data_IF_375819929888
#
_entry.id   IF_375819929888
#
_cell.length_a   1.000
_cell.length_b   1.000
_cell.length_c   1.000
_cell.angle_alpha   90.00
_cell.angle_beta   90.00
_cell.angle_gamma   90.00
#
_symmetry.space_group_name_H-M   'P 1'
#
loop_
_entity.id
_entity.type
_entity.pdbx_description
1 polymer ?
#
# COMPACT_ATOMS: atom_id res chain seq x y z
N UNK A 1 38.17 -16.30 0.08
CA UNK A 1 37.67 -15.14 0.30
C UNK A 1 36.29 -14.90 -0.29
N UNK A 2 34.67 -14.94 0.15
CA UNK A 2 33.83 -14.10 0.22
C UNK A 2 32.91 -13.78 1.36
N UNK A 3 32.89 -12.78 2.34
CA UNK A 3 31.85 -12.75 3.29
C UNK A 3 30.58 -12.26 2.92
N UNK A 4 29.61 -13.31 2.76
CA UNK A 4 28.26 -12.46 3.19
C UNK A 4 27.97 -12.12 4.62
N UNK A 5 27.17 -11.03 4.41
CA UNK A 5 26.52 -10.07 5.69
C UNK A 5 25.10 -10.40 5.65
N UNK A 6 24.56 -10.40 6.73
CA UNK A 6 23.29 -10.83 6.99
C UNK A 6 22.56 -9.40 6.81
N UNK A 7 21.61 -9.68 5.92
CA UNK A 7 20.73 -8.08 5.91
C UNK A 7 20.04 -7.86 6.90
N UNK A 8 20.06 -6.96 7.75
CA UNK A 8 20.05 -7.14 8.74
C UNK A 8 18.04 -6.05 8.55
N UNK A 9 17.19 -6.30 9.12
CA UNK A 9 16.01 -5.83 8.74
C UNK A 9 15.47 -4.83 10.39
N UNK A 10 14.79 -3.68 9.82
CA UNK A 10 14.42 -2.81 10.50
C UNK A 10 13.11 -2.10 9.68
N UNK A 11 11.97 -2.12 9.79
CA UNK A 11 10.82 -1.54 10.21
C UNK A 11 10.02 -0.65 8.67
N UNK A 12 9.49 -1.85 8.31
CA UNK A 12 8.49 -0.86 7.11
C UNK A 12 7.71 -2.16 7.05
N UNK A 13 5.94 -1.87 8.16
CA UNK A 13 5.14 -2.86 8.21
C UNK A 13 4.36 -2.76 7.05
N UNK A 14 5.19 -3.19 5.47
CA UNK A 14 4.42 -3.43 4.20
C UNK A 14 4.72 -5.52 4.31
N UNK A 15 3.35 -5.75 4.45
CA UNK A 15 2.68 -7.17 4.40
C UNK A 15 3.49 -7.14 2.81
N UNK A 16 4.58 -8.07 2.48
CA UNK A 16 4.91 -8.68 1.70
C UNK A 16 3.57 -10.26 1.24
N UNK A 17 2.91 -10.17 0.63
CA UNK A 17 1.77 -11.61 0.09
C UNK A 17 3.17 -12.62 -0.32
N UNK A 18 3.09 -13.13 0.19
CA UNK A 18 4.14 -14.38 -0.43
C UNK A 18 3.19 -15.79 -0.52
N UNK A 19 3.04 -16.04 -1.91
CA UNK A 19 2.06 -16.81 -2.14
C UNK A 19 2.99 -18.28 -1.93
N UNK A 20 2.15 -19.07 -1.40
CA UNK A 20 2.90 -20.41 -1.00
C UNK A 20 2.17 -21.49 -1.83
N UNK A 21 2.18 -22.21 -3.10
CA UNK A 21 1.48 -23.03 -3.48
C UNK A 21 2.01 -24.54 -3.07
N UNK A 22 1.35 -25.09 -1.81
CA UNK A 22 1.15 -26.45 -2.06
C UNK A 22 0.18 -27.01 -1.06
N UNK A 23 -0.43 -28.21 -1.40
CA UNK A 23 -1.17 -28.95 -1.15
C UNK A 23 -2.45 -29.04 -0.25
N UNK A 24 -3.62 -29.48 -1.12
CA UNK A 24 -4.54 -30.78 -0.66
C UNK A 24 -4.77 -31.67 -1.79
N UNK A 25 -4.98 -32.42 -1.53
CA UNK A 25 -5.40 -33.76 -2.49
C UNK A 25 -6.67 -34.31 -2.46
N UNK A 26 -7.40 -34.91 -3.14
CA UNK A 26 -8.75 -34.78 -3.39
C UNK A 26 -9.41 -36.31 -2.68
N UNK A 27 -10.67 -36.43 -2.01
CA UNK A 27 -11.08 -38.01 -1.56
C UNK A 27 -11.99 -37.64 -0.60
N UNK A 28 -13.10 -36.75 -0.65
CA UNK A 28 -14.53 -37.02 0.19
C UNK A 28 -15.84 -36.11 -0.72
N UNK A 29 -16.02 -37.30 -2.17
CA UNK A 29 -17.10 -36.54 -2.87
C UNK A 29 -18.59 -37.34 -2.36
N UNK A 30 -19.65 -36.34 -2.94
CA UNK A 30 -21.03 -36.96 -2.75
C UNK A 30 -21.44 -35.58 -1.26
N UNK A 31 -20.68 -35.29 -0.09
CA UNK A 31 -20.96 -34.10 0.69
C UNK A 31 -20.64 -32.75 0.31
N UNK A 32 -19.66 -32.99 -0.73
CA UNK A 32 -19.21 -31.41 -1.04
C UNK A 32 -19.78 -30.56 -1.72
N UNK A 33 -21.02 -31.72 -2.80
CA UNK A 33 -21.70 -30.80 -4.19
C UNK A 33 -23.05 -30.02 -3.41
N UNK A 34 -23.77 -30.54 -2.47
CA UNK A 34 -25.10 -28.68 -1.67
C UNK A 34 -24.22 -28.38 -0.59
N UNK A 35 -22.73 -28.10 -0.53
CA UNK A 35 -22.23 -27.12 -0.48
C UNK A 35 -21.76 -26.31 -0.84
N UNK A 36 -21.73 -26.96 -2.16
CA UNK A 36 -20.63 -25.94 -3.37
C UNK A 36 -21.84 -25.04 -4.17
N UNK A 37 -22.97 -25.10 -3.88
CA UNK A 37 -24.19 -24.29 -4.46
C UNK A 37 -24.51 -22.91 -3.54
N UNK A 38 -24.49 -23.46 -2.01
CA UNK A 38 -24.52 -22.52 -1.06
C UNK A 38 -23.18 -21.80 -1.03
N UNK A 39 -22.20 -22.68 -0.94
CA UNK A 39 -20.93 -21.46 -0.80
C UNK A 39 -20.64 -20.92 -2.64
N UNK A 40 -21.40 -21.21 -3.57
CA UNK A 40 -21.24 -20.42 -4.90
C UNK A 40 -22.41 -19.02 -4.75
N UNK A 41 -23.56 -19.08 -3.92
CA UNK A 41 -24.15 -18.01 -3.73
C UNK A 41 -23.84 -17.12 -2.85
N UNK A 42 -23.18 -17.69 -2.13
CA UNK A 42 -22.66 -16.58 -0.70
C UNK A 42 -20.80 -15.86 -1.07
N UNK A 43 -20.29 -16.78 -1.61
CA UNK A 43 -19.13 -16.43 -2.53
C UNK A 43 -19.47 -15.16 -3.49
N UNK A 44 -20.60 -15.30 -4.80
CA UNK A 44 -20.83 -14.72 -5.28
C UNK A 44 -21.57 -13.30 -4.71
N UNK A 45 -22.31 -13.36 -3.54
CA UNK A 45 -22.96 -12.24 -2.66
C UNK A 45 -21.56 -11.43 -1.76
N UNK A 46 -20.80 -12.48 -1.37
CA UNK A 46 -18.78 -11.77 -0.85
C UNK A 46 -18.21 -10.82 -2.02
N UNK A 47 -18.30 -11.51 -3.40
CA UNK A 47 -17.32 -10.94 -4.30
C UNK A 47 -18.22 -9.81 -5.11
N UNK A 48 -19.72 -9.17 -4.67
CA UNK A 48 -20.51 -8.31 -5.45
C UNK A 48 -20.62 -7.16 -3.65
N UNK A 49 -20.30 -7.84 -2.80
CA UNK A 49 -20.03 -6.93 -1.44
C UNK A 49 -18.77 -6.37 -1.65
N UNK A 50 -17.98 -6.67 -2.22
CA UNK A 50 -16.16 -6.69 -2.15
C UNK A 50 -15.77 -5.75 -3.65
N UNK A 51 -16.92 -5.61 -4.37
CA UNK A 51 -16.49 -4.88 -5.98
C UNK A 51 -16.48 -3.07 -5.39
N UNK A 52 -16.06 -2.89 -4.13
CA UNK A 52 -15.35 -1.74 -3.97
C UNK A 52 -13.83 -1.69 -2.83
N UNK A 53 -13.36 -2.30 -3.41
CA UNK A 53 -11.61 -2.57 -2.86
C UNK A 53 -11.10 -2.43 -3.93
N UNK A 54 -10.68 -1.11 -4.76
CA UNK A 54 -9.84 -0.59 -5.80
C UNK A 54 -8.55 -0.59 -4.93
N UNK A 55 -8.08 -1.24 -5.41
CA UNK A 55 -6.51 -1.25 -4.77
C UNK A 55 -5.78 0.29 -5.48
N UNK A 56 -5.93 1.30 -4.67
CA UNK A 56 -5.35 2.45 -5.33
C UNK A 56 -3.79 2.55 -4.54
N UNK A 57 -3.27 1.56 -4.23
CA UNK A 57 -2.21 1.53 -3.86
C UNK A 57 -1.02 1.63 -4.82
N UNK A 58 -1.68 1.38 -5.93
CA UNK A 58 -0.85 1.44 -7.31
C UNK A 58 -0.71 2.65 -8.03
N UNK A 59 -1.80 3.62 -7.73
CA UNK A 59 -1.88 5.10 -8.05
C UNK A 59 -0.90 5.91 -7.26
N UNK A 60 -0.84 5.75 -6.28
CA UNK A 60 -0.12 6.72 -4.68
C UNK A 60 1.30 5.92 -5.04
N UNK A 61 2.34 7.00 -4.91
CA UNK A 61 3.33 7.20 -4.63
C UNK A 61 3.43 6.99 -3.08
N UNK A 62 4.57 6.70 -2.13
CA UNK A 62 5.18 6.99 -0.89
C UNK A 62 5.95 8.32 -0.92
N UNK A 63 6.01 9.08 -0.07
CA UNK A 63 6.81 10.11 -0.25
C UNK A 63 8.38 9.41 0.16
N UNK A 64 9.60 10.21 0.04
CA UNK A 64 10.36 9.89 0.91
C UNK A 64 10.85 11.13 1.65
N UNK A 65 10.46 10.48 3.41
CA UNK A 65 10.49 11.92 4.17
C UNK A 65 12.09 10.94 4.91
N UNK A 66 13.11 10.63 4.38
CA UNK A 66 14.32 10.24 4.86
C UNK A 66 14.98 11.59 5.28
N UNK A 67 15.04 11.46 6.66
CA UNK A 67 15.79 12.86 7.44
C UNK A 67 15.08 14.07 7.11
N UNK A 68 14.12 13.85 7.18
CA UNK A 68 13.29 15.17 7.08
C UNK A 68 12.12 14.98 8.69
N UNK A 69 12.37 16.33 9.24
CA UNK A 69 11.89 16.67 10.58
C UNK A 69 10.49 17.80 10.35
N UNK A 70 9.80 17.17 11.19
CA UNK A 70 8.43 18.47 11.66
C UNK A 70 8.56 19.93 11.56
N UNK A 71 10.57 20.33 12.07
CA UNK A 71 10.48 21.30 12.53
C UNK A 71 11.60 21.69 10.78
N UNK A 72 12.21 20.89 10.62
CA UNK A 72 12.90 21.30 8.83
C UNK A 72 12.37 22.30 8.38
N UNK A 73 13.78 23.04 7.31
CA UNK A 73 13.94 24.32 6.67
C UNK A 73 14.02 23.09 5.35
N UNK A 74 12.73 22.73 4.31
CA UNK A 74 12.54 22.24 3.33
C UNK A 74 13.51 23.53 2.14
N UNK A 75 14.30 22.65 1.04
CA UNK A 75 15.03 23.69 -0.16
C UNK A 75 13.98 24.50 -0.48
N UNK A 76 14.08 25.38 -1.22
CA UNK A 76 13.09 26.45 -2.27
C UNK A 76 13.14 26.33 -3.63
N UNK A 77 13.18 24.14 -3.76
CA UNK A 77 13.18 23.82 -5.17
C UNK A 77 12.04 23.98 -5.36
N UNK A 78 11.28 24.19 -6.40
CA UNK A 78 9.90 24.10 -7.41
C UNK A 78 9.79 22.89 -7.92
N UNK A 79 8.99 21.84 -7.45
CA UNK A 79 9.27 20.42 -7.73
C UNK A 79 7.48 20.39 -7.76
N UNK A 80 6.62 20.75 -7.75
CA UNK A 80 5.27 20.48 -7.26
C UNK A 80 4.86 19.35 -7.28
N UNK A 81 4.20 18.61 -6.17
CA UNK A 81 3.32 17.18 -6.25
C UNK A 81 1.80 17.31 -5.78
N UNK A 82 1.42 16.28 -6.11
CA UNK A 82 0.17 16.26 -5.75
C UNK A 82 -0.22 15.48 -4.81
N UNK A 83 -0.79 15.80 -3.62
CA UNK A 83 -1.06 14.50 -2.51
C UNK A 83 -2.70 14.00 -2.54
N UNK A 84 -2.20 12.87 -1.91
CA UNK A 84 -3.91 12.40 -1.61
C UNK A 84 -5.16 12.81 -0.77
N UNK A 85 -4.46 14.15 -0.24
CA UNK A 85 -5.24 15.19 -0.02
C UNK A 85 -6.05 15.78 -1.18
N UNK A 86 -5.41 16.44 -2.02
CA UNK A 86 -5.82 17.03 -3.03
C UNK A 86 -5.27 18.03 -3.08
N UNK A 87 -4.24 18.53 -1.97
CA UNK A 87 -3.35 19.55 -2.07
C UNK A 87 -2.17 19.49 -2.67
N UNK A 88 -2.34 20.41 -3.48
CA UNK A 88 -0.61 20.68 -4.30
C UNK A 88 0.56 20.88 -2.93
N UNK A 89 1.33 20.58 -3.04
CA UNK A 89 2.74 21.00 -2.51
C UNK A 89 3.80 21.36 -3.64
N UNK A 90 4.29 22.27 -2.74
CA UNK A 90 5.77 23.07 -3.33
C UNK A 90 6.78 22.12 -4.04
N UNK A 91 6.78 21.09 -2.79
CA UNK A 91 7.98 20.15 -3.18
C UNK A 91 7.61 19.08 -2.50
N UNK A 92 7.90 17.75 -2.36
CA UNK A 92 8.32 16.27 -1.85
C UNK A 92 8.16 17.02 -0.06
N UNK A 93 9.74 17.38 0.02
CA UNK A 93 10.35 17.65 1.16
C UNK A 93 9.02 18.41 2.42
N UNK A 94 8.05 19.36 1.29
CA UNK A 94 6.90 20.56 2.02
C UNK A 94 6.08 19.35 2.55
N UNK A 95 5.50 18.09 1.58
CA UNK A 95 4.60 17.54 1.80
C UNK A 95 5.17 16.25 3.03
N UNK A 96 5.96 16.02 3.26
CA UNK A 96 6.67 15.19 4.29
C UNK A 96 6.97 15.94 5.64
N UNK A 97 6.78 17.43 5.77
CA UNK A 97 6.38 18.49 6.98
C UNK A 97 5.53 18.38 7.16
N UNK A 98 4.79 18.66 6.12
CA UNK A 98 2.85 18.33 6.38
C UNK A 98 2.49 17.37 7.10
N UNK A 99 2.70 15.99 6.41
CA UNK A 99 2.86 14.68 6.79
C UNK A 99 3.14 14.32 8.66
N UNK A 100 4.55 14.69 8.99
CA UNK A 100 4.79 14.43 10.07
C UNK A 100 4.19 15.70 10.79
N UNK A 101 3.88 17.13 11.00
CA UNK A 101 3.67 17.55 11.70
C UNK A 101 2.08 17.76 12.12
N UNK A 102 1.14 17.25 10.26
CA UNK A 102 -0.29 16.93 10.97
C UNK A 102 -0.47 15.10 11.33
N UNK A 103 0.27 14.53 11.30
CA UNK A 103 0.72 12.84 11.25
C UNK A 103 -0.27 12.01 10.68
N UNK A 104 -0.26 13.11 9.30
CA UNK A 104 -1.44 12.51 8.25
C UNK A 104 -0.65 11.65 7.23
N UNK A 105 -1.27 10.31 6.85
CA UNK A 105 -0.58 9.55 5.66
C UNK A 105 -0.71 10.25 4.41
N UNK A 106 -0.13 11.07 3.56
CA UNK A 106 -0.75 11.65 2.76
C UNK A 106 0.25 11.45 1.59
N UNK A 107 -0.14 10.41 0.57
CA UNK A 107 0.55 9.91 -0.63
C UNK A 107 0.74 10.55 -1.70
N UNK A 108 1.59 10.77 -2.69
CA UNK A 108 1.98 11.33 -3.85
C UNK A 108 0.65 11.16 -5.01
N UNK A 109 -0.09 12.10 -5.50
CA UNK A 109 -1.07 10.99 -6.49
C UNK A 109 -0.42 11.36 -7.86
N UNK A 110 0.01 12.50 -8.32
CA UNK A 110 1.17 12.40 -9.36
C UNK A 110 2.04 13.49 -9.03
N UNK A 111 2.92 13.83 -10.02
CA UNK A 111 4.22 14.49 -9.71
C UNK A 111 3.36 16.27 -10.94
N UNK A 112 3.25 17.01 -10.21
CA UNK A 112 3.09 18.44 -10.83
C UNK A 112 2.16 18.90 -9.64
N UNK A 113 1.19 20.13 -10.18
CA UNK A 113 0.36 20.44 -9.32
C UNK A 113 -1.00 19.32 -9.65
N UNK A 114 -1.84 19.51 -8.76
CA UNK A 114 -3.55 18.47 -8.34
C UNK A 114 -3.82 20.02 -9.32
#
# INVERSE_FOLDING_TARGET
MFRAQPLNTTSGRGQSHSCSLTALSPGSDLACFRMLAGTLLLICVMVLFSADAEDKSRLYRRPSCVGVSATQMCPLNYSPVCGSNGITYPNECSLCVHRLEKNADILIVKDGPC
#
